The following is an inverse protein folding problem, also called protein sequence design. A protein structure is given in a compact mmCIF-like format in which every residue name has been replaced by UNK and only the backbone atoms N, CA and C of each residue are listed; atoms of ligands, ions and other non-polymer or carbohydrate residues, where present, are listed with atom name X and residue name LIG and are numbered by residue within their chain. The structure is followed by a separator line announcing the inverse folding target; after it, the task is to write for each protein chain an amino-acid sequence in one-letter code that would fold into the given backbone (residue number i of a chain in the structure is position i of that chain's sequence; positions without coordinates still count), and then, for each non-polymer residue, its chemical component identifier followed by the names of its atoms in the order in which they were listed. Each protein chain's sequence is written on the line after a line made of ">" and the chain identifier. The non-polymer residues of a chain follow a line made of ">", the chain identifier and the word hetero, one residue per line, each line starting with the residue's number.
data_IF_424685977464
#
_entry.id   IF_424685977464
#
_cell.length_a   1.000
_cell.length_b   1.000
_cell.length_c   1.000
_cell.angle_alpha   90.00
_cell.angle_beta   90.00
_cell.angle_gamma   90.00
#
_symmetry.space_group_name_H-M   'P 1'
#
loop_
_entity.id
_entity.type
_entity.pdbx_description
1 polymer ?
#
# COMPACT_ATOMS: atom_id res chain seq x y z
N UNK A 1 30.17 19.31 65.42
CA UNK A 1 30.74 18.15 66.39
C UNK A 1 30.61 17.16 65.76
N UNK A 2 31.21 15.80 65.76
CA UNK A 2 31.60 14.19 65.52
C UNK A 2 30.33 13.69 66.44
N UNK A 3 30.13 12.37 66.20
CA UNK A 3 30.77 11.47 65.56
C UNK A 3 29.82 10.12 65.50
N UNK A 4 29.69 9.20 64.33
CA UNK A 4 30.02 8.06 65.01
C UNK A 4 29.67 6.79 63.49
N UNK A 5 30.34 6.28 62.78
CA UNK A 5 31.05 5.28 62.96
C UNK A 5 30.23 3.75 63.66
N UNK A 6 29.85 2.73 62.63
CA UNK A 6 30.51 1.30 62.93
C UNK A 6 29.97 0.14 61.78
N UNK A 7 30.44 -0.61 60.92
CA UNK A 7 31.87 -0.93 60.90
C UNK A 7 31.00 -2.70 60.80
N UNK A 8 31.44 -3.11 59.45
CA UNK A 8 31.27 -5.11 59.51
C UNK A 8 30.49 -5.78 59.56
N UNK A 9 29.85 -6.52 58.80
CA UNK A 9 31.22 -7.88 58.26
C UNK A 9 31.06 -8.63 56.86
N UNK A 10 32.15 -9.18 56.36
CA UNK A 10 32.17 -9.74 55.15
C UNK A 10 31.72 -11.21 55.75
N UNK A 11 30.97 -11.68 54.66
CA UNK A 11 31.08 -13.67 54.87
C UNK A 11 31.01 -13.82 53.03
N UNK A 12 32.12 -14.02 52.88
CA UNK A 12 32.79 -15.38 51.52
C UNK A 12 31.85 -16.58 51.66
N UNK A 13 30.94 -16.92 50.54
CA UNK A 13 30.46 -17.78 49.85
C UNK A 13 30.44 -18.02 49.16
N UNK A 14 31.50 -19.58 48.80
CA UNK A 14 31.90 -20.15 47.25
C UNK A 14 31.07 -20.66 47.11
N UNK A 15 29.97 -20.39 46.13
CA UNK A 15 29.37 -20.99 45.40
C UNK A 15 29.78 -21.96 44.08
N UNK A 16 30.13 -23.24 44.57
CA UNK A 16 30.29 -24.51 43.41
C UNK A 16 29.28 -24.29 42.06
N UNK A 17 30.40 -24.12 41.09
CA UNK A 17 29.55 -24.21 39.75
C UNK A 17 29.18 -25.44 39.22
N UNK A 18 28.54 -25.84 39.60
CA UNK A 18 27.97 -27.31 38.69
C UNK A 18 27.71 -27.48 37.08
N UNK A 19 28.65 -27.99 36.87
CA UNK A 19 28.33 -27.50 34.82
C UNK A 19 27.49 -29.05 35.29
N UNK A 20 26.49 -28.36 34.29
CA UNK A 20 25.16 -29.71 33.79
C UNK A 20 25.82 -29.51 32.87
N UNK A 21 25.38 -30.97 32.34
CA UNK A 21 25.65 -31.62 30.88
C UNK A 21 24.75 -30.80 29.93
N UNK A 22 24.98 -30.03 28.94
CA UNK A 22 23.84 -29.47 27.49
C UNK A 22 23.15 -30.38 27.33
N UNK A 23 21.95 -31.10 27.48
CA UNK A 23 21.39 -31.43 26.86
C UNK A 23 20.84 -30.92 25.01
N UNK A 24 21.44 -31.72 24.12
CA UNK A 24 21.35 -31.44 22.85
C UNK A 24 20.09 -31.59 22.54
N UNK A 25 19.05 -30.66 22.58
CA UNK A 25 17.74 -31.60 21.95
C UNK A 25 17.52 -31.78 20.49
N UNK A 26 16.88 -32.22 19.94
CA UNK A 26 17.13 -32.63 18.48
C UNK A 26 15.61 -31.37 18.35
N UNK A 27 16.48 -30.74 16.90
CA UNK A 27 15.70 -29.66 16.37
C UNK A 27 14.51 -30.48 15.71
N UNK A 28 13.40 -30.47 16.41
CA UNK A 28 12.18 -30.69 15.38
C UNK A 28 12.21 -30.15 14.70
N UNK A 29 12.26 -30.63 13.17
CA UNK A 29 11.84 -29.67 11.81
C UNK A 29 10.44 -29.22 12.39
N UNK A 30 10.66 -28.63 11.73
CA UNK A 30 8.63 -27.26 12.07
C UNK A 30 7.82 -28.06 10.62
N UNK A 31 7.18 -28.93 11.24
CA UNK A 31 6.26 -29.17 9.97
C UNK A 31 5.32 -28.32 9.43
N UNK A 32 5.54 -26.91 9.93
CA UNK A 32 4.78 -26.06 9.03
C UNK A 32 5.25 -25.93 7.28
N UNK A 33 3.88 -25.16 6.66
CA UNK A 33 4.22 -24.65 5.31
C UNK A 33 5.48 -22.92 5.34
N UNK A 34 5.94 -22.95 4.75
CA UNK A 34 6.67 -22.28 4.25
C UNK A 34 5.99 -20.84 4.86
N UNK A 35 6.59 -20.04 6.11
CA UNK A 35 5.92 -18.78 6.03
C UNK A 35 6.80 -17.70 6.03
N UNK A 36 6.28 -16.37 5.77
CA UNK A 36 7.60 -15.31 6.06
C UNK A 36 8.10 -14.84 7.41
N UNK A 37 8.48 -15.26 7.99
CA UNK A 37 8.80 -15.54 9.66
C UNK A 37 9.52 -14.21 10.20
N UNK A 38 8.82 -13.49 10.73
CA UNK A 38 9.39 -12.09 11.87
C UNK A 38 9.97 -12.30 12.83
N UNK A 39 11.19 -13.13 13.33
CA UNK A 39 11.85 -13.23 14.43
C UNK A 39 12.72 -11.97 14.98
N UNK A 40 12.12 -11.55 16.17
CA UNK A 40 13.26 -10.59 16.12
C UNK A 40 13.45 -9.34 16.00
N UNK A 41 12.38 -8.84 15.23
CA UNK A 41 12.68 -7.59 14.00
C UNK A 41 12.94 -7.37 12.87
N UNK A 42 13.84 -9.00 12.65
CA UNK A 42 14.74 -8.62 11.29
C UNK A 42 13.85 -9.94 10.52
N UNK A 43 12.97 -9.02 9.33
CA UNK A 43 12.31 -9.60 8.31
C UNK A 43 13.59 -10.65 7.51
N UNK A 44 13.05 -11.72 7.47
CA UNK A 44 14.24 -12.45 6.37
C UNK A 44 13.32 -12.91 5.43
N UNK A 45 13.28 -12.55 4.37
CA UNK A 45 12.98 -12.93 3.12
C UNK A 45 12.85 -13.98 2.61
N UNK A 46 11.85 -14.58 1.99
CA UNK A 46 11.62 -16.00 1.43
C UNK A 46 12.38 -15.84 0.30
N UNK A 47 13.23 -16.89 0.22
CA UNK A 47 13.48 -17.87 -1.07
C UNK A 47 12.86 -18.07 -1.77
N UNK A 48 12.79 -17.63 -3.21
CA UNK A 48 11.48 -18.71 -3.84
C UNK A 48 12.38 -17.93 -5.36
N UNK A 49 12.20 -19.66 -6.08
CA UNK A 49 12.48 -19.41 -6.89
C UNK A 49 11.40 -19.12 -8.33
N UNK A 50 11.20 -18.57 -9.37
CA UNK A 50 10.06 -18.30 -10.10
C UNK A 50 11.07 -18.42 -11.88
N UNK A 51 11.04 -19.68 -12.15
CA UNK A 51 11.17 -20.34 -13.25
C UNK A 51 10.30 -19.50 -14.46
N UNK A 52 11.04 -19.11 -15.68
CA UNK A 52 10.93 -18.50 -16.77
C UNK A 52 9.41 -19.47 -17.15
N UNK A 53 8.39 -18.74 -17.55
CA UNK A 53 7.52 -19.03 -17.68
C UNK A 53 7.17 -19.80 -19.43
N UNK A 54 6.75 -20.65 -19.93
CA UNK A 54 6.95 -20.96 -21.26
C UNK A 54 5.97 -20.71 -21.75
N UNK A 55 5.91 -19.89 -23.40
CA UNK A 55 4.89 -19.40 -24.53
C UNK A 55 5.41 -18.25 -24.06
N UNK A 56 4.38 -17.80 -25.04
CA UNK A 56 3.95 -16.35 -25.72
C UNK A 56 3.98 -15.25 -24.34
N UNK A 57 5.61 -14.43 -24.14
CA UNK A 57 5.15 -13.17 -22.55
C UNK A 57 5.64 -13.80 -21.53
N UNK A 58 5.95 -15.23 -21.98
CA UNK A 58 6.27 -16.28 -20.25
C UNK A 58 7.29 -15.89 -19.76
N UNK A 59 8.48 -15.61 -20.20
CA UNK A 59 9.47 -14.84 -19.58
C UNK A 59 9.07 -13.19 -19.12
N UNK A 60 8.50 -12.56 -19.83
CA UNK A 60 8.20 -11.25 -19.32
C UNK A 60 7.39 -11.20 -17.74
N UNK A 61 6.09 -12.05 -17.92
CA UNK A 61 5.14 -12.49 -16.88
C UNK A 61 5.88 -13.22 -15.52
N UNK A 62 6.84 -13.82 -15.82
CA UNK A 62 7.69 -14.06 -14.47
C UNK A 62 8.66 -13.37 -14.13
N UNK A 63 9.11 -12.50 -15.34
CA UNK A 63 9.68 -11.31 -14.85
C UNK A 63 9.37 -9.94 -14.11
N UNK A 64 7.93 -10.04 -14.44
CA UNK A 64 7.04 -8.91 -13.63
C UNK A 64 6.84 -9.44 -12.24
N UNK A 65 6.71 -10.64 -11.90
CA UNK A 65 6.10 -11.67 -11.24
C UNK A 65 7.34 -11.55 -9.86
N UNK A 66 8.10 -11.96 -10.24
CA UNK A 66 9.66 -11.14 -9.54
C UNK A 66 9.93 -10.24 -9.01
N UNK A 67 10.02 -9.30 -9.82
CA UNK A 67 9.94 -8.08 -9.32
C UNK A 67 8.79 -7.57 -8.62
N UNK A 68 7.42 -7.59 -8.51
CA UNK A 68 6.60 -7.21 -7.34
C UNK A 68 5.92 -8.20 -6.38
N UNK A 69 7.16 -9.65 -6.15
CA UNK A 69 7.45 -10.41 -4.91
C UNK A 69 8.08 -9.52 -4.39
N UNK A 70 9.49 -9.73 -5.01
CA UNK A 70 11.33 -8.81 -4.25
C UNK A 70 10.42 -7.29 -4.00
N UNK A 71 9.64 -6.24 -4.54
CA UNK A 71 9.44 -5.51 -4.26
C UNK A 71 8.35 -5.14 -2.67
N UNK A 72 7.58 -5.95 -2.79
CA UNK A 72 6.99 -6.40 -1.48
C UNK A 72 7.90 -6.32 -0.16
N UNK A 73 9.14 -7.14 0.03
CA UNK A 73 9.96 -7.60 0.80
C UNK A 73 9.90 -8.33 1.51
N UNK A 74 8.86 -9.16 1.39
CA UNK A 74 8.76 -10.22 1.77
C UNK A 74 9.67 -12.07 1.20
N UNK A 75 9.43 -11.47 -0.14
CA UNK A 75 10.54 -12.16 -0.99
C UNK A 75 11.89 -11.72 -1.38
N UNK A 76 12.67 -13.10 -1.64
CA UNK A 76 13.92 -12.53 -2.93
C UNK A 76 13.99 -13.57 -3.29
N UNK A 77 13.73 -13.38 -4.45
CA UNK A 77 13.63 -14.07 -5.87
C UNK A 77 14.98 -14.62 -6.14
N UNK A 78 15.29 -16.52 -6.19
CA UNK A 78 16.86 -16.91 -7.14
C UNK A 78 16.94 -16.28 -8.35
N UNK A 79 18.53 -15.95 -8.31
CA UNK A 79 18.98 -15.38 -9.83
C UNK A 79 18.50 -16.84 -10.67
N UNK A 80 17.85 -16.67 -12.02
CA UNK A 80 17.23 -18.10 -12.96
C UNK A 80 18.52 -18.56 -13.10
N UNK A 81 19.74 -17.67 -13.22
CA UNK A 81 21.27 -18.68 -13.58
C UNK A 81 21.91 -19.69 -12.68
N UNK A 82 20.84 -20.04 -11.24
CA UNK A 82 21.65 -20.86 -10.42
C UNK A 82 20.48 -21.79 -10.51
N UNK A 83 19.48 -21.62 -11.41
CA UNK A 83 18.95 -22.87 -11.65
C UNK A 83 19.03 -24.13 -12.48
N UNK A 84 19.34 -25.39 -11.57
CA UNK A 84 19.37 -26.74 -12.32
C UNK A 84 18.47 -27.21 -13.32
N UNK A 85 17.43 -27.61 -12.52
CA UNK A 85 15.77 -27.85 -13.59
C UNK A 85 15.73 -26.82 -14.38
N UNK A 86 15.62 -27.14 -15.89
CA UNK A 86 15.01 -26.22 -17.25
C UNK A 86 14.00 -27.17 -17.64
N UNK A 87 13.11 -26.00 -18.14
CA UNK A 87 11.62 -26.20 -18.84
C UNK A 87 10.72 -27.32 -17.86
N UNK A 88 10.61 -26.47 -17.19
CA UNK A 88 9.29 -26.86 -16.16
C UNK A 88 8.04 -26.79 -16.76
N UNK A 89 7.02 -28.25 -17.06
CA UNK A 89 5.86 -28.26 -17.54
C UNK A 89 4.75 -28.48 -16.55
N UNK A 90 3.46 -27.97 -16.33
CA UNK A 90 2.85 -27.82 -15.66
C UNK A 90 2.10 -29.18 -15.45
N UNK A 91 2.55 -30.49 -16.50
CA UNK A 91 2.00 -32.05 -16.55
C UNK A 91 2.79 -32.78 -15.33
N UNK A 92 3.85 -31.99 -15.51
CA UNK A 92 5.01 -32.62 -14.22
C UNK A 92 5.33 -32.23 -12.69
N UNK A 93 5.35 -32.59 -11.71
CA UNK A 93 6.31 -32.00 -10.67
C UNK A 93 7.10 -31.43 -10.88
N UNK A 94 8.07 -30.59 -10.39
CA UNK A 94 9.12 -30.45 -10.11
C UNK A 94 10.38 -31.29 -9.60
N UNK A 95 11.47 -31.39 -9.76
CA UNK A 95 12.31 -31.93 -9.51
C UNK A 95 13.21 -31.27 -7.71
N UNK A 96 12.39 -31.80 -6.61
CA UNK A 96 12.34 -31.41 -5.29
C UNK A 96 13.83 -31.08 -5.00
N UNK A 97 14.59 -31.81 -5.16
CA UNK A 97 16.04 -32.12 -4.60
C UNK A 97 17.06 -31.05 -5.50
N UNK A 98 16.38 -30.50 -7.12
CA UNK A 98 17.53 -29.58 -7.62
C UNK A 98 17.41 -28.05 -6.99
N UNK A 99 15.76 -27.76 -6.55
CA UNK A 99 15.49 -26.87 -5.78
C UNK A 99 15.52 -26.65 -4.39
N UNK A 100 15.60 -27.66 -3.63
CA UNK A 100 16.34 -27.55 -2.05
C UNK A 100 17.43 -27.36 -2.37
N UNK A 101 18.50 -27.93 -2.92
CA UNK A 101 19.60 -27.85 -3.25
C UNK A 101 20.59 -26.50 -3.82
N UNK A 102 19.30 -25.20 -4.13
CA UNK A 102 19.79 -23.96 -4.30
C UNK A 102 19.22 -22.94 -3.29
N UNK A 103 18.10 -23.79 -2.37
CA UNK A 103 17.67 -23.16 -1.17
C UNK A 103 16.55 -22.55 -1.43
N UNK A 104 15.61 -22.70 -2.83
CA UNK A 104 14.72 -22.61 -2.66
C UNK A 104 13.55 -22.74 -1.45
N UNK A 105 12.64 -22.14 -1.02
CA UNK A 105 11.80 -22.26 -0.06
C UNK A 105 10.52 -22.56 -0.98
N UNK A 106 10.21 -21.66 -2.14
CA UNK A 106 9.02 -21.93 -3.09
C UNK A 106 9.39 -22.21 -4.22
N UNK A 107 9.02 -23.08 -5.36
CA UNK A 107 8.91 -23.09 -6.34
C UNK A 107 7.90 -22.49 -7.26
N UNK A 108 8.00 -21.42 -8.30
CA UNK A 108 6.29 -20.79 -9.42
C UNK A 108 6.93 -21.32 -10.62
N UNK A 109 6.14 -21.93 -11.31
CA UNK A 109 6.21 -21.94 -12.77
C UNK A 109 4.98 -22.19 -13.20
N UNK A 110 5.02 -21.60 -14.58
CA UNK A 110 3.61 -21.29 -15.81
C UNK A 110 4.05 -21.84 -17.05
N UNK A 111 2.53 -21.34 -17.82
CA UNK A 111 2.85 -21.86 -19.02
C UNK A 111 1.62 -20.50 -19.86
N UNK A 112 2.18 -19.93 -20.63
CA UNK A 112 1.27 -19.06 -21.47
C UNK A 112 0.61 -19.87 -22.52
N UNK A 113 -0.31 -20.30 -22.83
CA UNK A 113 -0.94 -20.37 -24.21
C UNK A 113 -1.83 -19.87 -24.93
N UNK A 114 -2.03 -19.61 -26.02
CA UNK A 114 -3.10 -18.73 -27.12
C UNK A 114 -4.13 -19.89 -26.75
N UNK A 115 -5.22 -19.18 -26.83
CA UNK A 115 -6.96 -19.55 -26.87
C UNK A 115 -7.02 -19.61 -28.17
N UNK A 116 -7.86 -20.44 -28.85
CA UNK A 116 -8.83 -20.74 -30.20
C UNK A 116 -9.71 -19.08 -30.80
N UNK A 117 -10.05 -18.48 -29.18
CA UNK A 117 -10.51 -16.82 -29.60
C UNK A 117 -9.90 -16.15 -29.18
N UNK A 118 -8.49 -16.07 -29.56
CA UNK A 118 -7.47 -15.25 -29.57
C UNK A 118 -7.11 -14.28 -28.32
N UNK A 119 -7.35 -15.13 -27.61
CA UNK A 119 -7.23 -14.37 -26.09
C UNK A 119 -6.00 -15.48 -25.41
N UNK A 120 -5.32 -15.29 -24.21
CA UNK A 120 -4.12 -15.83 -23.55
C UNK A 120 -4.46 -16.52 -22.37
N UNK A 121 -4.48 -17.87 -22.14
CA UNK A 121 -4.53 -18.93 -20.66
C UNK A 121 -3.31 -18.83 -20.31
N UNK A 122 -3.12 -18.38 -19.40
CA UNK A 122 -1.42 -18.65 -18.19
C UNK A 122 -2.02 -19.11 -17.09
N UNK A 123 -1.78 -20.41 -17.35
CA UNK A 123 -1.37 -21.41 -15.98
C UNK A 123 -0.10 -21.43 -15.05
N UNK A 124 -0.15 -21.66 -13.52
CA UNK A 124 0.92 -21.66 -12.78
C UNK A 124 0.95 -22.63 -11.76
N UNK A 125 1.79 -22.64 -11.44
CA UNK A 125 1.61 -23.83 -10.03
C UNK A 125 3.08 -23.28 -9.10
N UNK A 126 2.55 -23.16 -7.95
CA UNK A 126 3.34 -22.94 -6.72
C UNK A 126 3.63 -24.26 -5.94
N UNK A 127 4.83 -24.94 -5.58
CA UNK A 127 5.33 -25.65 -4.96
C UNK A 127 5.77 -25.65 -3.71
N UNK A 128 6.07 -25.84 -2.76
CA UNK A 128 6.80 -26.01 -1.50
C UNK A 128 7.95 -27.39 -1.86
N UNK A 129 9.18 -27.47 -1.99
CA UNK A 129 9.95 -27.80 -2.40
C UNK A 129 10.75 -28.98 -1.43
N UNK A 130 10.26 -28.54 0.13
CA UNK A 130 10.89 -29.11 1.11
C UNK A 130 9.81 -30.38 1.70
N UNK A 131 8.46 -29.94 1.52
CA UNK A 131 7.23 -30.61 2.09
C UNK A 131 6.84 -31.26 0.36
N UNK A 132 7.52 -31.35 -0.88
CA UNK A 132 7.22 -32.27 -2.23
C UNK A 132 6.08 -31.72 -2.16
N UNK A 133 5.03 -30.60 -1.93
CA UNK A 133 3.51 -31.20 -2.45
C UNK A 133 3.65 -29.61 -3.06
N UNK A 134 2.35 -29.27 -3.57
CA UNK A 134 1.78 -28.22 -4.37
C UNK A 134 1.11 -27.14 -3.17
N UNK A 135 1.51 -25.80 -3.45
CA UNK A 135 0.51 -24.71 -2.37
C UNK A 135 -0.88 -24.27 -2.93
N UNK A 136 -0.47 -24.02 -4.77
CA UNK A 136 -1.45 -23.62 -5.36
C UNK A 136 -1.06 -23.61 -6.68
N UNK A 137 -2.18 -23.69 -7.48
CA UNK A 137 -2.30 -24.10 -9.16
C UNK A 137 -3.58 -23.18 -9.62
N UNK A 138 -3.48 -22.55 -10.32
CA UNK A 138 -4.65 -22.02 -10.75
C UNK A 138 -4.09 -21.43 -12.65
N UNK A 139 -4.85 -21.31 -12.93
CA UNK A 139 -5.26 -20.18 -14.53
C UNK A 139 -6.01 -19.44 -14.71
N UNK A 140 -5.48 -17.82 -15.35
CA UNK A 140 -6.23 -16.84 -15.67
C UNK A 140 -5.75 -16.73 -16.92
N UNK A 141 -7.22 -16.49 -17.77
CA UNK A 141 -7.81 -16.23 -19.11
C UNK A 141 -7.81 -14.43 -19.07
N UNK A 142 -6.92 -13.92 -20.43
CA UNK A 142 -6.66 -12.67 -20.80
C UNK A 142 -6.95 -12.31 -22.15
N UNK A 143 -7.02 -10.67 -22.35
CA UNK A 143 -6.39 -10.63 -23.93
C UNK A 143 -4.55 -10.25 -24.01
N UNK A 144 -4.09 -10.37 -24.97
CA UNK A 144 -3.19 -10.69 -25.46
C UNK A 144 -2.32 -9.24 -24.55
N UNK A 145 -3.23 -8.38 -24.83
CA UNK A 145 -2.59 -6.93 -24.37
C UNK A 145 -2.53 -6.95 -23.00
N UNK A 146 -3.46 -8.01 -21.99
CA UNK A 146 -3.25 -7.94 -20.33
C UNK A 146 -2.95 -8.73 -20.35
N UNK A 147 -1.74 -9.24 -20.61
CA UNK A 147 -0.54 -10.58 -19.98
C UNK A 147 -0.37 -9.82 -18.98
N UNK A 148 -0.11 -8.35 -18.56
CA UNK A 148 1.03 -7.89 -17.48
C UNK A 148 -0.18 -8.14 -16.28
N UNK A 149 -1.31 -7.76 -16.47
CA UNK A 149 -2.16 -7.63 -15.61
C UNK A 149 -2.46 -9.06 -14.56
N UNK A 150 -2.26 -10.16 -16.19
CA UNK A 150 -2.38 -11.59 -15.35
C UNK A 150 -1.26 -11.73 -14.83
N UNK A 151 0.07 -11.24 -14.41
CA UNK A 151 1.04 -11.80 -13.97
C UNK A 151 1.10 -10.55 -12.84
N UNK A 152 0.64 -9.54 -12.46
CA UNK A 152 0.14 -9.29 -10.96
C UNK A 152 -0.71 -10.05 -10.21
N UNK A 153 -2.02 -10.74 -10.96
CA UNK A 153 -2.64 -11.60 -10.50
C UNK A 153 -2.20 -12.56 -9.50
N UNK A 154 -1.07 -13.25 -10.64
CA UNK A 154 -0.40 -14.25 -10.23
C UNK A 154 0.43 -13.83 -8.84
N UNK A 155 0.71 -12.63 -8.89
CA UNK A 155 1.27 -12.18 -7.48
C UNK A 155 0.95 -11.94 -6.43
N UNK A 156 -0.80 -11.95 -6.48
CA UNK A 156 -1.02 -11.68 -5.48
C UNK A 156 -1.75 -12.90 -5.10
N UNK A 157 -2.09 -13.42 -5.39
CA UNK A 157 -2.25 -14.75 -5.00
C UNK A 157 -0.63 -15.87 -4.25
N UNK A 158 0.12 -15.88 -5.17
CA UNK A 158 1.61 -15.94 -4.64
C UNK A 158 1.20 -15.51 -2.96
N UNK A 159 1.50 -14.17 -3.18
CA UNK A 159 1.62 -13.01 -2.07
C UNK A 159 0.86 -13.62 -0.72
N UNK A 160 -0.60 -14.05 -1.12
CA UNK A 160 -1.60 -14.41 -0.08
C UNK A 160 -1.41 -15.50 0.48
N UNK A 161 -0.56 -16.57 -0.46
CA UNK A 161 -0.78 -18.01 -0.44
C UNK A 161 0.55 -18.11 0.96
N UNK A 162 1.42 -17.52 0.37
CA UNK A 162 2.84 -17.11 1.37
C UNK A 162 2.57 -16.57 2.99
N UNK A 163 1.99 -15.22 2.38
CA UNK A 163 1.94 -14.32 3.68
C UNK A 163 0.74 -14.63 4.73
N UNK A 164 -0.40 -14.48 4.15
CA UNK A 164 -2.06 -14.84 4.76
C UNK A 164 -2.55 -13.21 4.37
N UNK A 165 -1.84 -12.51 4.20
CA UNK A 165 -2.40 -11.34 3.78
C UNK A 165 -2.55 -11.26 2.33
N UNK A 166 -4.21 -10.66 2.35
CA UNK A 166 -4.44 -9.97 0.85
C UNK A 166 -3.19 -9.47 -0.04
N UNK A 167 -3.18 -9.46 -1.36
CA UNK A 167 -2.67 -9.22 -2.34
C UNK A 167 -2.71 -7.56 -2.74
N UNK A 168 -1.84 -7.17 -3.67
CA UNK A 168 -2.01 -5.42 -3.37
C UNK A 168 -1.58 -5.01 -5.15
N UNK A 169 -0.79 -5.84 -5.71
CA UNK A 169 -0.28 -6.33 -7.54
C UNK A 169 -1.11 -5.41 -8.45
N UNK A 170 -2.35 -6.52 -8.68
CA UNK A 170 -3.27 -5.68 -9.56
C UNK A 170 -3.99 -4.83 -9.20
N UNK A 171 -3.39 -3.79 -9.23
CA UNK A 171 -4.06 -1.94 -8.80
C UNK A 171 -3.18 -0.86 -9.74
N UNK A 172 -3.59 -0.20 -9.47
CA UNK A 172 -3.21 1.20 -9.61
C UNK A 172 -2.66 1.94 -9.13
N UNK A 173 -2.17 3.09 -9.47
CA UNK A 173 -1.86 4.27 -8.75
C UNK A 173 -2.24 5.51 -9.80
N UNK A 174 -2.93 6.45 -9.07
CA UNK A 174 -3.14 8.06 -9.88
C UNK A 174 -2.65 8.89 -9.15
N UNK A 175 -2.03 9.70 -9.73
CA UNK A 175 -1.19 11.11 -9.23
C UNK A 175 -1.20 11.95 -10.09
N UNK A 176 -0.30 13.55 -10.21
CA UNK A 176 -0.54 14.39 -10.70
C UNK A 176 1.06 14.47 -11.20
N UNK A 177 1.56 14.33 -12.61
CA UNK A 177 2.43 14.58 -13.51
C UNK A 177 2.74 16.02 -13.19
N UNK A 178 4.08 16.66 -13.28
CA UNK A 178 4.37 17.50 -13.56
C UNK A 178 5.20 17.57 -14.40
N UNK A 179 5.36 18.94 -15.31
CA UNK A 179 6.52 18.83 -16.41
C UNK A 179 6.52 20.90 -16.17
N UNK A 180 7.44 21.56 -17.08
CA UNK A 180 7.80 22.86 -17.60
C UNK A 180 8.44 23.20 -16.29
N UNK A 181 8.22 24.70 -16.08
CA UNK A 181 9.03 25.62 -15.17
C UNK A 181 8.30 26.04 -13.97
N UNK A 182 8.70 26.72 -13.26
CA UNK A 182 8.18 27.28 -12.08
C UNK A 182 6.81 28.02 -12.73
N UNK A 183 7.56 28.98 -13.37
CA UNK A 183 6.44 30.08 -14.21
C UNK A 183 5.68 29.51 -15.41
N UNK A 184 5.55 28.25 -15.74
CA UNK A 184 4.89 27.41 -17.01
C UNK A 184 4.18 26.15 -16.55
N UNK A 185 3.99 25.59 -15.17
CA UNK A 185 3.95 24.39 -14.82
C UNK A 185 2.61 24.22 -15.34
N UNK A 186 3.24 22.80 -16.04
CA UNK A 186 1.65 22.05 -16.29
C UNK A 186 2.17 21.08 -15.58
N UNK A 187 0.40 20.53 -15.08
CA UNK A 187 -0.04 19.09 -14.04
C UNK A 187 -1.00 18.63 -15.03
N UNK A 188 -0.85 16.90 -14.89
CA UNK A 188 -1.70 16.42 -15.54
C UNK A 188 -2.14 15.22 -14.64
N UNK A 189 -3.43 14.92 -14.70
CA UNK A 189 -4.09 14.00 -13.86
C UNK A 189 -3.26 12.64 -14.57
N UNK A 190 -2.33 11.57 -14.26
CA UNK A 190 -2.13 10.50 -14.73
C UNK A 190 -2.17 9.64 -13.87
N UNK A 191 -2.84 8.15 -14.76
CA UNK A 191 -2.93 6.80 -13.99
C UNK A 191 -1.85 5.98 -14.84
N UNK A 192 -1.54 4.92 -13.98
CA UNK A 192 -0.18 3.70 -14.12
C UNK A 192 -0.45 2.34 -13.38
N UNK A 193 0.30 1.43 -13.54
CA UNK A 193 0.25 0.53 -13.10
C UNK A 193 1.13 0.71 -11.30
N UNK A 194 0.51 0.35 -10.44
CA UNK A 194 1.06 0.24 -9.08
C UNK A 194 2.79 0.42 -9.19
N UNK A 195 3.44 -0.71 -10.04
CA UNK A 195 5.19 -0.68 -10.46
C UNK A 195 5.85 0.34 -10.99
N UNK A 196 4.72 1.31 -11.74
CA UNK A 196 5.08 2.90 -12.16
C UNK A 196 5.17 2.17 -13.96
N UNK A 197 4.46 1.10 -14.69
CA UNK A 197 4.48 0.61 -16.01
C UNK A 197 3.37 1.60 -15.85
N UNK A 198 3.37 1.71 -18.15
CA UNK A 198 1.59 2.22 -18.53
C UNK A 198 1.18 3.43 -18.24
N UNK A 199 2.10 4.50 -17.81
CA UNK A 199 1.94 5.66 -17.25
C UNK A 199 0.88 6.69 -18.98
N UNK A 200 -0.26 7.11 -18.32
CA UNK A 200 -1.72 7.44 -19.03
C UNK A 200 -1.74 9.00 -18.55
N UNK A 201 -1.60 9.92 -19.56
CA UNK A 201 -2.07 11.18 -19.12
C UNK A 201 -3.85 10.89 -19.44
N UNK A 202 -4.44 11.79 -18.28
CA UNK A 202 -6.02 11.47 -18.14
C UNK A 202 -6.75 13.03 -18.52
N UNK A 203 -5.68 14.12 -18.59
CA UNK A 203 -6.08 15.51 -18.69
C UNK A 203 -4.70 15.70 -19.44
N UNK A 204 -5.14 17.21 -20.52
CA UNK A 204 -4.41 17.64 -21.45
C UNK A 204 -3.34 18.95 -20.35
N UNK A 205 -3.36 19.24 -19.41
CA UNK A 205 -2.42 19.92 -18.31
C UNK A 205 -2.73 21.56 -18.60
N UNK A 206 -3.76 21.86 -19.13
CA UNK A 206 -4.37 23.49 -18.82
C UNK A 206 -4.87 24.08 -17.42
N UNK A 207 -5.20 23.13 -16.91
CA UNK A 207 -5.63 23.18 -15.41
C UNK A 207 -4.34 22.59 -14.33
N UNK A 208 -4.50 23.37 -13.56
CA UNK A 208 -3.49 22.90 -11.99
C UNK A 208 -4.81 21.70 -11.52
N UNK A 209 -4.43 19.99 -11.68
CA UNK A 209 -4.58 19.65 -10.72
C UNK A 209 -3.83 19.01 -9.20
N UNK A 210 -5.07 18.90 -8.53
CA UNK A 210 -4.54 18.65 -7.20
C UNK A 210 -5.07 17.93 -6.21
N UNK A 211 -4.85 16.56 -5.52
CA UNK A 211 -5.44 15.60 -5.08
C UNK A 211 -6.33 14.36 -5.36
N UNK A 212 -6.19 13.94 -6.49
CA UNK A 212 -6.78 12.75 -6.69
C UNK A 212 -7.24 11.70 -6.20
N UNK A 213 -8.13 11.26 -6.16
CA UNK A 213 -8.44 10.18 -5.58
C UNK A 213 -9.32 9.34 -6.20
N UNK A 214 -9.82 7.82 -5.92
CA UNK A 214 -10.24 6.80 -6.52
C UNK A 214 -11.70 6.55 -5.54
N UNK A 215 -12.67 6.61 -6.16
CA UNK A 215 -13.70 5.34 -5.92
C UNK A 215 -13.94 4.20 -4.75
N UNK A 216 -14.02 3.80 -3.84
CA UNK A 216 -14.72 2.38 -3.74
C UNK A 216 -14.16 1.31 -4.59
N UNK A 217 -14.81 1.68 -5.57
CA UNK A 217 -14.77 0.48 -6.63
C UNK A 217 -13.65 0.83 -7.64
N UNK A 218 -12.78 1.80 -7.66
CA UNK A 218 -11.65 2.34 -8.54
C UNK A 218 -12.04 2.81 -10.13
N UNK A 219 -13.70 2.79 -10.45
CA UNK A 219 -14.07 3.16 -11.53
C UNK A 219 -14.29 4.80 -11.69
N UNK A 220 -14.22 5.33 -11.24
CA UNK A 220 -14.13 6.73 -10.80
C UNK A 220 -13.04 7.34 -10.30
N UNK A 221 -12.18 8.79 -10.27
CA UNK A 221 -11.77 9.52 -9.64
C UNK A 221 -12.19 10.98 -9.49
N UNK A 222 -12.00 11.29 -8.01
CA UNK A 222 -12.64 12.66 -7.60
C UNK A 222 -11.19 13.35 -7.75
N UNK A 223 -10.89 14.56 -8.00
CA UNK A 223 -9.80 15.56 -8.44
C UNK A 223 -10.28 16.57 -8.02
N UNK A 224 -9.44 17.66 -7.53
CA UNK A 224 -9.38 19.52 -7.50
C UNK A 224 -8.86 19.92 -8.69
N UNK A 225 -9.38 20.77 -9.21
CA UNK A 225 -8.85 21.53 -10.02
C UNK A 225 -8.70 23.39 -10.18
N UNK A 226 -7.91 23.62 -10.35
CA UNK A 226 -7.31 25.38 -10.35
C UNK A 226 -7.33 26.07 -11.30
N UNK A 227 -8.41 26.86 -11.86
CA UNK A 227 -8.45 27.56 -12.79
C UNK A 227 -7.85 28.99 -12.27
N UNK A 228 -8.12 30.36 -12.74
CA UNK A 228 -7.80 31.33 -12.85
C UNK A 228 -8.36 32.37 -11.81
N UNK A 229 -9.79 31.97 -11.19
CA UNK A 229 -10.66 32.18 -10.95
C UNK A 229 -11.38 31.85 -9.91
N UNK A 230 -11.37 30.10 -9.92
CA UNK A 230 -12.18 29.11 -9.41
C UNK A 230 -11.40 28.10 -8.95
N UNK A 231 -11.85 26.91 -7.99
CA UNK A 231 -11.60 25.84 -6.98
C UNK A 231 -12.51 25.19 -7.81
N UNK A 232 -12.69 23.49 -8.03
CA UNK A 232 -13.52 23.00 -8.76
C UNK A 232 -13.67 21.66 -8.41
N UNK A 233 -14.04 20.78 -7.94
CA UNK A 233 -14.45 19.46 -7.61
C UNK A 233 -14.96 18.49 -8.49
N UNK A 234 -13.91 17.52 -9.50
CA UNK A 234 -14.52 17.19 -10.85
C UNK A 234 -14.11 15.26 -10.31
N UNK A 235 -15.53 15.21 -10.95
CA UNK A 235 -15.73 13.32 -10.99
C UNK A 235 -14.86 13.13 -12.76
N UNK A 236 -14.09 12.19 -12.38
CA UNK A 236 -13.64 11.47 -14.14
C UNK A 236 -14.06 10.02 -13.67
N UNK A 237 -14.56 9.34 -14.73
CA UNK A 237 -14.81 7.97 -14.85
C UNK A 237 -13.75 7.46 -15.82
N UNK A 238 -13.24 6.22 -15.03
CA UNK A 238 -12.04 5.81 -16.32
C UNK A 238 -12.57 5.10 -16.76
N UNK A 239 -13.75 4.22 -17.05
CA UNK A 239 -14.31 3.65 -18.08
C UNK A 239 -14.63 4.36 -19.65
N UNK A 240 -14.96 5.61 -19.27
CA UNK A 240 -15.72 6.51 -20.59
C UNK A 240 -14.83 7.40 -20.52
N UNK A 241 -14.57 8.10 -19.93
CA UNK A 241 -13.40 9.45 -19.90
C UNK A 241 -14.40 10.26 -19.98
N UNK A 242 -15.50 10.09 -19.13
CA UNK A 242 -16.41 11.43 -19.32
C UNK A 242 -16.00 11.98 -18.09
N UNK A 243 -15.91 13.34 -17.65
CA UNK A 243 -15.32 14.26 -16.58
C UNK A 243 -16.66 15.22 -16.34
N UNK A 244 -16.97 15.25 -15.16
CA UNK A 244 -18.20 16.17 -15.23
C UNK A 244 -17.61 17.14 -13.40
N UNK A 245 -17.98 18.11 -13.39
CA UNK A 245 -17.83 18.96 -12.24
C UNK A 245 -19.56 18.93 -11.04
N UNK A 246 -18.64 18.68 -9.43
CA UNK A 246 -19.42 18.68 -8.54
C UNK A 246 -20.31 19.87 -8.71
N UNK A 247 -19.96 21.18 -8.89
CA UNK A 247 -20.76 22.51 -9.30
C UNK A 247 -20.10 23.39 -8.84
N UNK A 248 -20.61 24.29 -8.38
CA UNK A 248 -20.20 26.06 -7.78
C UNK A 248 -20.01 25.79 -6.10
N UNK A 249 -19.26 26.08 -5.36
CA UNK A 249 -19.62 26.45 -4.40
C UNK A 249 -19.24 27.94 -3.56
N UNK A 250 -19.80 28.48 -2.62
CA UNK A 250 -19.76 29.34 -2.03
C UNK A 250 -18.32 29.30 -1.06
N UNK A 251 -17.28 29.35 -1.77
CA UNK A 251 -15.91 29.57 -1.40
C UNK A 251 -14.67 28.63 -2.01
N UNK A 252 -13.86 28.38 -1.85
CA UNK A 252 -12.64 27.43 -2.18
C UNK A 252 -12.78 26.35 -2.08
N UNK A 253 -12.87 25.01 -2.90
CA UNK A 253 -12.92 23.76 -1.95
C UNK A 253 -11.33 23.00 -2.02
N UNK A 254 -11.66 21.79 -1.33
CA UNK A 254 -10.22 21.30 -1.42
C UNK A 254 -10.47 19.90 -0.48
N UNK A 255 -9.36 19.15 -0.76
CA UNK A 255 -8.95 17.68 -0.54
C UNK A 255 -10.49 16.98 -0.80
N UNK A 256 -11.01 16.74 -1.87
CA UNK A 256 -12.31 15.40 -1.80
C UNK A 256 -11.88 14.17 -1.28
N UNK A 257 -12.52 13.32 -0.76
CA UNK A 257 -12.72 12.00 -0.74
C UNK A 257 -13.87 11.24 -0.76
N UNK A 258 -14.47 10.05 -1.51
CA UNK A 258 -15.33 9.61 -1.82
C UNK A 258 -15.64 8.78 -0.13
N UNK A 259 -16.56 8.40 0.08
CA UNK A 259 -17.58 7.63 1.61
C UNK A 259 -16.81 5.99 0.60
N UNK A 260 -16.85 5.11 1.83
CA UNK A 260 -16.96 4.13 1.37
C UNK A 260 -17.78 3.18 0.88
N UNK A 261 -18.92 3.64 0.68
CA UNK A 261 -19.99 3.03 -0.30
C UNK A 261 -20.16 3.58 -1.82
N UNK A 262 -19.49 4.80 -1.83
CA UNK A 262 -19.08 5.46 -2.82
C UNK A 262 -20.20 6.49 -3.52
N UNK A 263 -21.41 6.77 -2.60
CA UNK A 263 -22.54 7.53 -2.19
C UNK A 263 -22.25 8.96 -2.04
N UNK A 264 -21.25 9.41 -1.26
CA UNK A 264 -20.80 10.55 -0.92
C UNK A 264 -19.06 11.14 -0.81
N UNK A 265 -19.38 12.33 -1.15
CA UNK A 265 -17.95 12.81 -1.13
C UNK A 265 -17.71 13.79 0.23
N UNK A 266 -17.02 13.78 0.79
CA UNK A 266 -16.72 14.82 1.62
C UNK A 266 -15.55 16.02 1.41
N UNK A 267 -15.29 17.21 2.00
CA UNK A 267 -14.08 18.12 1.26
C UNK A 267 -14.42 19.21 2.09
N UNK A 268 -13.25 20.00 2.06
CA UNK A 268 -13.25 21.24 3.36
C UNK A 268 -13.83 22.37 1.92
N UNK A 269 -14.13 23.22 2.06
CA UNK A 269 -14.47 24.64 1.79
C UNK A 269 -13.97 25.98 2.86
N UNK A 270 -13.43 26.49 1.80
CA UNK A 270 -12.93 27.97 2.59
C UNK A 270 -13.65 28.86 2.33
N UNK A 271 -13.83 29.96 3.14
CA UNK A 271 -14.77 31.13 3.11
C UNK A 271 -14.66 31.94 4.41
N UNK A 272 -14.01 33.19 4.02
CA UNK A 272 -14.09 34.07 4.99
C UNK A 272 -13.04 33.78 5.94
N UNK A 273 -12.33 33.25 5.57
CA UNK A 273 -11.03 33.17 6.51
C UNK A 273 -11.19 32.02 7.30
N UNK A 274 -12.21 31.02 7.38
CA UNK A 274 -12.35 29.93 8.24
C UNK A 274 -12.59 28.92 7.09
N UNK A 275 -12.40 27.61 7.39
CA UNK A 275 -12.18 26.32 6.33
C UNK A 275 -13.12 25.44 7.11
N UNK A 276 -13.94 24.86 6.53
CA UNK A 276 -15.56 23.72 7.33
C UNK A 276 -15.00 22.40 6.09
N UNK A 277 -15.53 21.28 7.38
CA UNK A 277 -15.39 20.05 6.34
C UNK A 277 -17.08 20.07 5.64
N UNK A 278 -17.43 19.65 4.67
CA UNK A 278 -18.39 19.35 4.14
C UNK A 278 -19.09 17.65 3.28
N UNK A 279 -20.15 17.45 3.32
CA UNK A 279 -20.19 16.21 3.00
C UNK A 279 -21.29 16.55 1.48
N UNK A 280 -21.53 16.14 0.66
CA UNK A 280 -22.08 16.00 -0.43
C UNK A 280 -23.08 14.65 -0.92
N UNK A 281 -23.84 14.28 -0.85
CA UNK A 281 -24.69 13.43 -1.43
C UNK A 281 -24.81 13.26 -3.21
N UNK A 282 -24.08 12.40 -4.10
CA UNK A 282 -23.95 12.31 -5.15
C UNK A 282 -24.75 12.13 -6.16
N UNK A 283 -25.99 11.42 -5.40
CA UNK A 283 -27.01 11.20 -6.28
C UNK A 283 -27.92 12.50 -6.49
N UNK A 284 -28.08 13.41 -5.00
CA UNK A 284 -29.15 14.54 -5.10
C UNK A 284 -28.63 15.84 -5.03
N UNK A 285 -26.90 15.49 -4.74
CA UNK A 285 -26.20 17.05 -5.24
C UNK A 285 -26.61 17.84 -3.73
N UNK A 286 -26.85 17.54 -2.86
CA UNK A 286 -27.32 18.34 -1.45
C UNK A 286 -26.01 18.57 -1.14
N UNK A 287 -25.35 19.49 0.16
CA UNK A 287 -24.24 19.81 0.48
C UNK A 287 -24.72 19.99 2.13
N UNK A 288 -24.06 19.11 2.98
CA UNK A 288 -24.05 19.29 4.31
C UNK A 288 -22.94 20.10 5.00
N UNK A 289 -22.65 20.60 5.65
CA UNK A 289 -21.48 21.30 6.53
C UNK A 289 -21.24 20.52 8.19
N UNK A 290 -20.25 19.76 8.19
CA UNK A 290 -19.92 18.65 9.64
C UNK A 290 -19.71 19.76 10.49
N UNK A 291 -18.63 20.83 10.17
CA UNK A 291 -17.58 21.57 11.22
C UNK A 291 -18.10 22.63 10.88
N UNK A 292 -17.98 23.78 12.55
CA UNK A 292 -18.34 25.00 12.43
C UNK A 292 -17.28 25.76 13.26
N UNK A 293 -16.31 25.12 13.97
CA UNK A 293 -15.41 25.56 14.61
C UNK A 293 -14.47 26.96 14.14
N UNK A 294 -14.45 28.02 14.51
CA UNK A 294 -13.56 28.97 13.61
C UNK A 294 -12.28 28.07 12.86
N UNK A 295 -11.68 27.45 13.53
CA UNK A 295 -10.19 26.91 13.31
C UNK A 295 -10.39 26.54 11.70
N UNK A 296 -9.08 26.49 11.13
CA UNK A 296 -9.47 25.83 9.98
C UNK A 296 -9.30 23.74 9.69
N UNK A 297 -10.56 23.43 9.49
CA UNK A 297 -10.95 21.78 9.42
C UNK A 297 -10.46 21.52 7.66
N UNK A 298 -9.82 20.69 7.75
CA UNK A 298 -9.16 19.94 6.34
C UNK A 298 -8.78 18.51 6.24
N UNK A 299 -8.89 18.15 5.15
CA UNK A 299 -8.83 16.90 4.71
C UNK A 299 -9.34 15.49 5.33
N UNK A 300 -10.10 15.75 4.90
CA UNK A 300 -11.20 14.75 5.67
C UNK A 300 -11.35 13.68 4.87
N UNK A 301 -11.12 12.18 5.48
CA UNK A 301 -10.74 10.80 5.21
C UNK A 301 -12.09 9.72 6.02
N UNK A 302 -12.42 9.26 5.16
CA UNK A 302 -13.77 8.44 6.01
C UNK A 302 -12.78 6.96 6.24
N UNK A 303 -13.39 6.42 7.56
CA UNK A 303 -13.08 5.14 8.35
C UNK A 303 -13.70 4.17 6.91
N UNK A 304 -13.37 3.09 6.78
CA UNK A 304 -13.88 2.11 5.80
C UNK A 304 -14.94 1.48 6.69
N UNK A 305 -15.87 1.59 7.24
CA UNK A 305 -17.03 1.23 7.24
C UNK A 305 -18.04 2.41 6.97
N UNK A 306 -17.07 3.69 6.70
CA UNK A 306 -18.04 4.86 7.18
C UNK A 306 -18.34 5.76 7.77
N UNK A 307 -18.39 5.12 9.15
CA UNK A 307 -19.42 5.66 10.76
C UNK A 307 -18.48 6.78 10.76
N UNK A 308 -17.27 7.17 10.77
CA UNK A 308 -16.36 8.02 11.57
C UNK A 308 -15.47 9.03 10.11
N UNK A 309 -15.02 9.83 10.57
CA UNK A 309 -14.47 11.28 9.30
C UNK A 309 -12.62 11.22 10.11
N UNK A 310 -11.70 11.14 10.04
CA UNK A 310 -10.82 11.71 10.72
C UNK A 310 -9.84 13.18 9.53
N UNK A 311 -9.87 14.14 10.50
CA UNK A 311 -9.28 14.92 9.06
C UNK A 311 -8.34 16.09 10.25
N UNK A 312 -7.94 17.40 9.94
CA UNK A 312 -7.29 17.99 10.46
C UNK A 312 -7.88 19.48 10.79
N UNK A 313 -7.49 19.98 11.94
CA UNK A 313 -8.01 20.97 12.74
C UNK A 313 -6.80 22.23 12.94
N UNK A 314 -6.79 23.46 12.68
CA UNK A 314 -5.80 24.14 14.01
C UNK A 314 -6.81 24.60 15.24
N UNK A 315 -8.32 24.51 15.52
CA UNK A 315 -8.80 25.02 16.79
C UNK A 315 -8.07 24.79 17.75
N UNK A 316 -7.24 24.29 18.05
CA UNK A 316 -6.36 24.04 19.62
C UNK A 316 -4.86 24.83 19.49
N UNK A 317 -4.63 25.97 18.26
CA UNK A 317 -3.64 26.21 18.35
C UNK A 317 -2.24 25.91 17.49
N UNK A 318 -2.51 24.91 16.78
CA UNK A 318 -1.55 23.95 15.82
C UNK A 318 -2.15 23.01 15.36
N UNK A 319 -1.93 22.78 13.82
CA UNK A 319 -2.89 21.49 13.18
C UNK A 319 -2.30 19.78 14.06
N UNK A 320 -3.73 19.78 14.20
CA UNK A 320 -3.60 18.24 15.03
C UNK A 320 -5.11 17.08 13.99
N UNK A 321 -4.88 16.04 13.95
CA UNK A 321 -5.75 15.15 13.85
C UNK A 321 -6.87 15.11 14.90
N UNK A 322 -8.57 15.42 14.13
CA UNK A 322 -9.33 15.11 14.79
C UNK A 322 -10.23 13.78 14.50
N UNK A 323 -11.18 13.50 15.15
CA UNK A 323 -12.35 12.37 14.46
C UNK A 323 -13.64 12.84 15.00
N UNK A 324 -14.19 12.19 14.13
CA UNK A 324 -15.74 12.43 14.08
C UNK A 324 -16.81 11.57 14.00
N UNK A 325 -17.90 11.22 14.00
CA UNK A 325 -18.95 10.46 13.08
C UNK A 325 -19.41 11.56 12.17
N UNK A 326 -19.92 10.33 10.88
CA UNK A 326 -19.94 10.81 9.77
C UNK A 326 -21.48 12.06 9.85
N UNK A 327 -21.80 12.00 10.74
CA UNK A 327 -23.03 13.44 10.95
C UNK A 327 -22.18 14.92 11.36
N UNK A 328 -20.96 14.50 11.50
CA UNK A 328 -20.66 15.63 12.15
C UNK A 328 -20.24 15.92 13.62
N UNK A 329 -20.69 14.82 14.24
CA UNK A 329 -20.83 15.38 16.16
C UNK A 329 -19.61 14.58 16.68
N UNK A 330 -19.51 14.25 17.76
CA UNK A 330 -18.56 13.21 18.20
C UNK A 330 -17.41 14.33 18.45
N UNK A 331 -16.99 15.38 18.25
CA UNK A 331 -15.54 15.64 17.63
C UNK A 331 -14.45 15.84 18.69
N UNK A 332 -13.41 15.09 18.06
CA UNK A 332 -12.58 14.66 19.26
C UNK A 332 -10.74 14.75 18.66
N UNK A 333 -9.96 15.36 19.67
CA UNK A 333 -8.51 15.57 18.91
C UNK A 333 -8.03 13.88 19.17
N UNK A 334 -7.43 13.50 18.21
CA UNK A 334 -6.54 12.00 18.60
C UNK A 334 -4.89 11.99 18.28
N UNK A 335 -4.60 12.79 17.53
CA UNK A 335 -2.61 13.42 17.85
C UNK A 335 -2.53 14.24 18.88
N UNK A 336 -1.06 13.77 19.82
CA UNK A 336 -0.83 14.13 21.40
C UNK A 336 0.65 14.93 21.11
N UNK A 337 1.29 14.20 19.99
CA UNK A 337 2.70 14.90 19.42
C UNK A 337 3.19 16.17 19.44
N UNK A 338 4.67 16.50 19.57
CA UNK A 338 4.95 17.87 18.77
C UNK A 338 4.76 17.85 17.54
N UNK A 339 4.73 18.83 16.57
CA UNK A 339 4.54 18.86 15.66
C UNK A 339 3.24 19.41 15.07
N UNK A 340 2.85 19.44 13.59
CA UNK A 340 2.15 19.87 13.27
C UNK A 340 1.18 18.54 12.16
N UNK A 341 -0.07 18.30 11.94
CA UNK A 341 -0.07 16.97 11.51
C UNK A 341 -1.13 17.26 10.43
N UNK A 342 -0.81 16.68 9.04
CA UNK A 342 -1.57 16.84 8.04
C UNK A 342 -1.91 15.49 7.48
N UNK A 343 -2.87 15.86 6.06
CA UNK A 343 -3.64 14.82 5.55
C UNK A 343 -3.82 13.28 6.21
N UNK A 344 -4.50 13.15 7.09
CA UNK A 344 -4.61 12.16 7.81
C UNK A 344 -5.54 11.36 6.21
N UNK A 345 -5.12 10.10 6.36
CA UNK A 345 -5.69 8.83 5.27
C UNK A 345 -6.33 7.47 6.37
N UNK A 346 -7.46 7.06 6.59
CA UNK A 346 -7.56 5.99 6.94
C UNK A 346 -7.38 4.79 6.07
N UNK A 347 -6.66 3.76 6.97
CA UNK A 347 -6.01 2.53 6.53
C UNK A 347 -7.43 1.80 5.96
N UNK A 348 -7.52 1.08 4.91
CA UNK A 348 -8.78 0.37 4.60
C UNK A 348 -8.82 -0.83 5.64
N UNK A 349 -7.74 -1.25 6.69
CA UNK A 349 -8.07 -1.92 7.21
C UNK A 349 -9.41 -1.83 8.77
N UNK A 350 -9.03 -0.17 8.89
CA UNK A 350 -9.59 0.79 10.13
C UNK A 350 -9.02 0.77 11.32
N UNK A 351 -7.64 0.13 11.09
CA UNK A 351 -6.82 -0.10 12.60
C UNK A 351 -5.93 1.21 12.66
N UNK A 352 -5.37 1.59 11.70
CA UNK A 352 -4.26 2.62 11.41
C UNK A 352 -4.92 3.71 10.39
N UNK A 353 -4.54 4.96 10.93
CA UNK A 353 -4.31 6.30 10.43
C UNK A 353 -2.90 6.76 9.48
N UNK A 354 -2.96 6.65 8.17
CA UNK A 354 -1.34 7.59 8.27
C UNK A 354 -1.38 8.76 8.16
N UNK A 355 -0.73 9.66 8.04
CA UNK A 355 -0.33 11.08 8.14
C UNK A 355 0.75 11.75 7.78
N UNK A 356 0.61 13.21 6.95
CA UNK A 356 1.89 13.86 7.05
C UNK A 356 2.14 14.45 9.08
N UNK A 357 3.35 14.28 9.01
CA UNK A 357 3.65 15.26 10.25
C UNK A 357 4.52 16.40 9.96
N UNK A 358 5.06 17.18 10.15
CA UNK A 358 5.81 18.61 10.20
C UNK A 358 6.66 18.99 11.91
N UNK A 359 8.13 18.71 12.00
CA UNK A 359 8.20 18.64 12.95
C UNK A 359 10.00 18.65 13.06
N UNK A 360 10.61 20.11 13.68
CA UNK A 360 11.71 20.19 13.61
C UNK A 360 12.52 20.53 11.86
N UNK A 361 11.75 21.12 10.86
CA UNK A 361 11.82 21.72 10.14
C UNK A 361 12.21 20.79 8.76
N UNK A 362 11.03 19.40 8.94
CA UNK A 362 11.10 18.02 8.10
C UNK A 362 9.75 17.93 8.38
N UNK A 363 9.54 17.09 7.46
CA UNK A 363 8.58 16.03 6.83
C UNK A 363 8.32 14.73 6.55
N UNK A 364 7.39 13.91 7.47
CA UNK A 364 7.75 12.35 7.88
C UNK A 364 6.11 12.05 7.40
N UNK A 365 6.54 11.04 7.23
CA UNK A 365 5.07 10.29 7.15
C UNK A 365 4.85 9.30 7.87
N UNK A 366 3.89 8.94 8.80
CA UNK A 366 3.86 8.94 9.90
C UNK A 366 2.26 7.59 9.94
N UNK A 367 2.39 6.77 11.01
CA UNK A 367 0.85 5.88 11.23
C UNK A 367 0.37 6.07 12.77
N UNK A 368 -0.69 5.84 13.43
CA UNK A 368 -0.86 5.93 14.35
C UNK A 368 -2.51 4.57 14.58
N UNK A 369 -2.83 4.31 15.57
CA UNK A 369 -3.59 3.68 15.62
C UNK A 369 -5.07 4.29 15.49
N UNK A 370 -6.05 3.91 15.04
CA UNK A 370 -7.39 5.12 14.79
C UNK A 370 -7.94 5.81 16.32
N UNK A 371 -7.53 5.14 17.41
CA UNK A 371 -7.92 6.10 18.58
C UNK A 371 -6.86 7.26 18.92
N UNK A 372 -5.72 7.08 18.14
CA UNK A 372 -4.62 8.10 18.25
C UNK A 372 -3.40 7.86 19.22
N UNK A 373 -3.61 6.33 19.76
CA UNK A 373 -2.57 6.04 20.20
C UNK A 373 -1.20 5.32 19.41
N UNK A 374 -0.09 5.03 19.79
CA UNK A 374 1.01 3.88 18.79
C UNK A 374 1.25 4.78 17.55
N UNK A 375 1.55 6.41 18.17
CA UNK A 375 2.29 6.80 17.12
C UNK A 375 3.60 6.35 16.46
N UNK A 376 3.93 6.28 15.57
CA UNK A 376 5.44 5.83 14.62
C UNK A 376 5.44 6.29 13.35
N UNK A 377 6.38 7.16 13.21
CA UNK A 377 7.41 7.36 12.07
C UNK A 377 7.84 6.29 11.18
N UNK A 378 7.53 6.43 10.09
CA UNK A 378 8.10 5.27 8.95
C UNK A 378 8.78 6.63 7.97
N UNK A 379 8.67 7.49 7.81
CA UNK A 379 10.02 8.06 7.01
C UNK A 379 9.96 9.68 7.60
N UNK A 380 11.25 10.09 7.14
CA UNK A 380 11.73 11.22 7.36
C UNK A 380 12.67 12.30 6.41
N UNK A 381 11.97 13.00 5.46
CA UNK A 381 13.05 14.06 4.92
C UNK A 381 12.34 15.22 4.48
N UNK A 382 13.41 16.37 3.60
CA UNK A 382 13.22 17.47 3.81
C UNK A 382 11.48 18.01 3.40
N UNK A 383 10.68 16.76 2.90
CA UNK A 383 9.41 17.41 2.49
C UNK A 383 8.81 15.56 1.50
N UNK A 384 8.42 15.10 2.92
CA UNK A 384 7.48 13.85 2.48
C UNK A 384 6.15 13.87 2.79
N UNK A 385 4.66 13.98 1.33
CA UNK A 385 3.67 13.93 2.24
C UNK A 385 2.68 13.65 1.75
N UNK A 386 1.47 13.35 1.42
CA UNK A 386 0.38 13.16 0.86
C UNK A 386 -0.32 11.11 0.80
N UNK A 387 0.02 10.66 1.88
CA UNK A 387 0.17 9.49 2.31
C UNK A 387 -1.36 8.71 1.84
N UNK A 388 -1.24 8.00 0.88
CA UNK A 388 -2.16 6.87 0.13
C UNK A 388 -1.78 5.49 0.39
N UNK A 389 -2.96 4.86 1.54
CA UNK A 389 -3.05 3.28 1.49
C UNK A 389 -3.08 2.42 -0.07
N UNK A 390 -2.22 1.50 0.24
CA UNK A 390 -2.42 -0.18 -0.76
C UNK A 390 -3.82 -0.51 -0.18
N UNK A 391 -4.52 -1.37 -0.65
CA UNK A 391 -5.82 -1.65 -0.47
C UNK A 391 -5.18 -2.80 0.58
N UNK A 392 -4.82 -3.58 0.73
CA UNK A 392 -4.45 -4.41 1.90
C UNK A 392 -4.24 -3.70 2.92
N UNK A 393 -4.00 -2.73 3.29
CA UNK A 393 -3.14 -1.66 4.52
C UNK A 393 -2.34 -1.85 4.62
N UNK A 394 -1.19 -2.64 4.16
CA UNK A 394 0.21 -3.00 4.25
C UNK A 394 1.18 -1.50 4.09
N UNK A 395 0.28 -1.33 3.00
CA UNK A 395 1.71 -0.89 2.50
C UNK A 395 1.26 0.81 2.10
N UNK A 396 2.20 1.75 2.14
CA UNK A 396 1.90 3.12 2.17
C UNK A 396 2.87 4.43 1.09
N UNK A 397 1.70 4.83 -0.08
CA UNK A 397 2.52 5.49 -1.48
C UNK A 397 2.19 6.88 -0.87
N UNK A 398 3.65 7.63 -1.33
CA UNK A 398 3.27 9.13 -0.81
C UNK A 398 4.72 9.90 -1.86
N UNK A 399 4.40 11.24 -1.56
CA UNK A 399 5.26 12.03 -2.40
C UNK A 399 6.30 12.38 -1.70
N UNK A 400 7.89 12.45 -2.07
CA UNK A 400 9.04 12.68 -1.84
C UNK A 400 9.54 13.74 -2.74
N UNK A 401 9.64 15.26 -1.71
CA UNK A 401 10.35 16.02 -3.02
C UNK A 401 11.50 16.34 -2.20
N UNK A 402 12.79 16.27 -3.48
CA UNK A 402 14.11 16.48 -3.00
C UNK A 402 14.48 17.99 -2.54
N UNK A 403 15.82 18.17 -1.92
CA UNK A 403 16.02 19.69 -1.94
C UNK A 403 16.30 20.49 -3.15
N UNK A 404 16.41 19.69 -4.09
CA UNK A 404 16.79 20.07 -5.80
C UNK A 404 15.26 20.34 -6.36
N UNK A 405 14.38 20.46 -5.33
CA UNK A 405 12.81 20.29 -5.88
C UNK A 405 12.42 19.19 -6.91
N UNK A 406 12.80 17.85 -7.09
CA UNK A 406 12.44 17.03 -7.94
C UNK A 406 11.63 15.91 -6.80
N UNK A 407 10.25 15.95 -6.92
CA UNK A 407 9.39 14.94 -6.19
C UNK A 407 8.68 13.57 -7.55
N UNK A 408 9.40 12.39 -6.25
CA UNK A 408 9.15 11.39 -6.95
C UNK A 408 8.12 10.75 -5.73
N UNK A 409 7.67 9.49 -6.23
CA UNK A 409 6.64 8.91 -5.55
C UNK A 409 7.76 7.58 -4.94
N UNK A 410 7.29 7.18 -3.71
CA UNK A 410 7.58 6.12 -2.57
C UNK A 410 7.28 5.56 -2.01
N UNK A 411 7.12 4.42 -1.81
CA UNK A 411 6.39 3.69 -1.06
C UNK A 411 6.94 3.31 0.41
N UNK A 412 6.51 2.88 1.40
CA UNK A 412 6.63 2.60 2.57
C UNK A 412 5.47 1.41 3.29
N UNK A 413 6.00 0.00 3.96
CA UNK A 413 5.64 -0.38 4.43
C UNK A 413 5.32 0.14 6.47
N UNK A 414 4.17 -0.44 6.81
CA UNK A 414 4.18 -0.17 8.07
C UNK A 414 4.95 0.19 9.23
N UNK A 415 5.71 -1.00 8.79
CA UNK A 415 6.74 -1.45 9.49
C UNK A 415 8.11 0.36 9.76
N UNK A 416 8.12 0.47 8.71
CA UNK A 416 9.11 1.39 7.98
C UNK A 416 10.27 0.79 7.67
N UNK A 417 10.57 -0.51 7.34
CA UNK A 417 11.55 -1.63 6.43
C UNK A 417 11.77 -1.31 5.68
N UNK A 418 10.49 -1.55 4.70
CA UNK A 418 10.17 -1.86 3.40
C UNK A 418 10.27 -0.54 2.47
N UNK A 419 11.12 0.48 2.41
CA UNK A 419 11.29 1.65 1.66
C UNK A 419 11.47 1.57 -0.12
N UNK A 420 10.68 1.98 -0.78
CA UNK A 420 10.71 1.75 -2.19
C UNK A 420 10.50 2.94 -3.39
N UNK A 421 11.35 3.25 -4.07
CA UNK A 421 11.10 4.15 -5.06
C UNK A 421 9.92 3.59 -6.47
N UNK A 422 9.14 4.01 -6.82
CA UNK A 422 8.20 3.78 -7.91
C UNK A 422 8.83 4.44 -9.04
N UNK A 423 9.33 3.54 -9.98
CA UNK A 423 9.39 3.97 -11.04
C UNK A 423 8.48 4.74 -12.27
N UNK A 424 9.18 5.77 -12.22
CA UNK A 424 8.37 6.87 -12.44
C UNK A 424 9.36 8.18 -12.89
N UNK A 425 9.70 8.42 -14.14
CA UNK A 425 11.02 9.32 -14.73
C UNK A 425 10.78 10.96 -14.32
N UNK A 426 9.32 10.96 -14.41
CA UNK A 426 9.04 12.76 -14.26
C UNK A 426 8.91 12.87 -12.53
N UNK A 427 8.83 14.60 -12.43
CA UNK A 427 8.35 14.41 -11.46
C UNK A 427 6.39 14.37 -10.99
N UNK A 428 6.45 13.89 -9.99
CA UNK A 428 4.85 13.00 -9.41
C UNK A 428 4.54 13.28 -7.86
N UNK A 429 3.72 13.58 -7.88
CA UNK A 429 3.27 14.39 -6.92
C UNK A 429 1.39 13.76 -5.86
N UNK A 430 0.83 13.98 -5.21
CA UNK A 430 -0.47 13.65 -5.00
C UNK A 430 -1.00 12.18 -5.13
N UNK A 431 -0.06 11.04 -4.80
CA UNK A 431 -0.88 9.63 -4.90
C UNK A 431 -1.83 9.48 -4.44
N UNK A 432 -2.58 8.62 -5.26
CA UNK A 432 -3.90 7.63 -4.58
C UNK A 432 -3.22 6.26 -5.31
N UNK A 433 -3.58 5.26 -3.99
CA UNK A 433 -3.93 4.10 -4.67
C UNK A 433 -5.37 3.10 -4.96
N UNK A 434 -5.42 2.62 -5.97
CA UNK A 434 -6.81 2.13 -5.84
C UNK A 434 -7.25 0.87 -5.42
N UNK A 435 -8.32 0.39 -5.21
CA UNK A 435 -8.44 -1.01 -4.70
C UNK A 435 -8.03 -1.76 -5.98
N UNK A 436 -7.70 -3.23 -5.32
CA UNK A 436 -7.67 -4.53 -6.23
C UNK A 436 -8.66 -4.28 -7.49
N UNK A 437 -8.24 -4.01 -8.68
CA UNK A 437 -9.22 -3.92 -9.68
C UNK A 437 -10.15 -5.18 -10.10
N UNK A 438 -9.46 -6.40 -9.86
CA UNK A 438 -9.94 -8.06 -10.11
C UNK A 438 -9.28 -8.84 -9.00
N UNK A 439 -10.23 -8.97 -7.66
CA UNK A 439 -9.72 -9.72 -6.56
C UNK A 439 -9.81 -10.68 -6.82
N UNK A 440 -8.78 -11.61 -6.92
CA UNK A 440 -8.98 -13.17 -7.00
C UNK A 440 -10.18 -13.98 -6.43
N UNK A 441 -10.52 -15.10 -7.02
CA UNK A 441 -11.59 -15.66 -6.63
C UNK A 441 -11.41 -16.07 -4.95
N UNK A 442 -12.34 -15.92 -3.90
CA UNK A 442 -12.26 -16.33 -2.38
C UNK A 442 -11.85 -17.84 -2.40
N UNK A 443 -12.29 -18.74 -3.29
CA UNK A 443 -12.13 -20.24 -3.54
C UNK A 443 -10.89 -20.42 -4.41
N UNK A 444 -9.62 -19.69 -4.09
CA UNK A 444 -8.83 -20.40 -5.06
C UNK A 444 -8.33 -21.77 -5.29
N UNK A 445 -9.38 -22.74 -4.14
CA UNK A 445 -8.67 -23.71 -4.11
C UNK A 445 -7.70 -24.15 -3.80
N UNK A 446 -6.94 -23.61 -2.72
CA UNK A 446 -5.64 -24.14 -2.55
C UNK A 446 -5.27 -25.39 -1.88
N UNK A 447 -5.91 -26.18 -1.75
CA UNK A 447 -6.09 -27.69 -1.54
C UNK A 447 -6.96 -28.44 -2.94
N UNK A 448 -6.74 -28.30 -4.17
CA UNK A 448 -7.00 -29.29 -4.97
C UNK A 448 -6.58 -30.02 -6.45
N UNK A 449 -6.24 -31.09 -5.76
CA UNK A 449 -5.29 -31.94 -6.48
C UNK A 449 -4.75 -32.98 -5.25
N UNK A 450 -4.00 -34.30 -6.05
CA UNK A 450 -3.21 -35.44 -5.64
C UNK A 450 -2.49 -35.47 -4.93
N UNK A 451 -1.36 -34.10 -5.73
CA UNK A 451 -0.06 -33.29 -5.12
C UNK A 451 -0.44 -31.91 -4.40
N UNK A 452 -1.09 -31.52 -3.37
CA UNK A 452 -1.69 -30.65 -2.73
C UNK A 452 -1.16 -30.74 -1.39
N UNK A 453 -0.32 -29.99 -0.58
CA UNK A 453 -0.26 -29.63 0.55
C UNK A 453 -1.29 -30.25 1.54
N UNK A 454 -0.98 -30.93 2.55
CA UNK A 454 -2.41 -31.15 3.58
C UNK A 454 -2.72 -29.86 4.04
N UNK A 455 -4.03 -29.75 4.79
CA UNK A 455 -4.12 -28.64 5.72
C UNK A 455 -3.11 -28.65 6.60
N UNK A 456 -2.78 -27.80 6.65
CA UNK A 456 -1.99 -27.59 8.11
C UNK A 456 -2.97 -27.16 9.65
#
# INVERSE_FOLDING_TARGET
>A
MRPNKRLNALIAGVAAIALAPAAVTPVMAQSGSPEVEITEGVLRPLQIAIAPFSGPNGADISGVISNNLQRSGFFDPIDPNAFIQQNLDLSNQPNFDAWTGIGAQAVLYGTASPSADGRVNVGFRLYDPFRRCQLVGYSFTATQENWRRVAHKISDVVYQRMTGEPGYFDTRVIFVSESGTELNRVSRLTIMDQDGFNPVFLTDGEEIILTPRFSSDSSEVTYMALGEDYTRIYLYNLNTGRRESLGQFDGQVFSPRFSPDGTKIAFSIARGGNTDIHVMDLRTRETRRLTTDPGIDTSPSFSPDGSRIVFNSDRTGGARLYTMNADGTGQRPISRGGGSYHTPNWSPRGDLIAFTKSSGGRFHIGVMNSDGTGERILSSSYFDEGPSWAPNGRYILYARKAPNGATRLRMVDVTGRVLRQVDYDAPAADPAWSGLIDPPPANLGFNQGPDSCPAG
#
